data_IF_718242833043
#
_entry.id   IF_718242833043
#
_cell.length_a   1.000
_cell.length_b   1.000
_cell.length_c   1.000
_cell.angle_alpha   90.00
_cell.angle_beta   90.00
_cell.angle_gamma   90.00
#
_symmetry.space_group_name_H-M   'P 1'
#
loop_
_entity.id
_entity.type
_entity.pdbx_description
1 polymer ?
#
# COMPACT_ATOMS: atom_id res chain seq x y z
N UNK A 1 -7.45 -27.05 10.66
CA UNK A 1 -8.55 -26.60 9.50
C UNK A 1 -8.15 -25.99 8.87
N UNK A 2 -7.97 -25.66 7.45
CA UNK A 2 -8.02 -24.29 6.85
C UNK A 2 -9.16 -23.32 6.49
N UNK A 3 -9.19 -22.24 6.37
CA UNK A 3 -10.34 -21.48 6.53
C UNK A 3 -10.88 -21.57 5.37
N UNK A 4 -12.10 -21.49 5.08
CA UNK A 4 -13.03 -21.27 3.62
C UNK A 4 -12.72 -20.16 2.95
N UNK A 5 -11.62 -19.86 1.89
CA UNK A 5 -11.42 -18.57 0.72
C UNK A 5 -12.58 -17.74 0.70
N UNK A 6 -13.71 -18.56 0.79
CA UNK A 6 -14.98 -17.37 0.14
C UNK A 6 -15.09 -16.55 1.82
N UNK A 7 -15.25 -17.01 2.45
CA UNK A 7 -15.31 -16.63 4.04
C UNK A 7 -14.20 -15.72 4.47
N UNK A 8 -12.97 -15.70 3.73
CA UNK A 8 -11.80 -14.86 4.03
C UNK A 8 -12.28 -13.91 2.97
N UNK A 9 -12.49 -13.97 2.07
CA UNK A 9 -12.59 -12.92 0.66
C UNK A 9 -13.83 -11.70 0.90
N UNK A 10 -15.05 -12.39 1.99
CA UNK A 10 -16.13 -11.63 2.43
C UNK A 10 -15.61 -10.81 3.58
N UNK A 11 -15.04 -11.31 4.45
CA UNK A 11 -14.57 -10.17 5.46
C UNK A 11 -13.66 -9.41 5.00
N UNK A 12 -12.67 -9.57 4.01
CA UNK A 12 -11.76 -8.55 3.30
C UNK A 12 -12.65 -7.61 2.63
N UNK A 13 -13.57 -7.77 1.83
CA UNK A 13 -14.88 -7.23 1.20
C UNK A 13 -15.38 -6.16 2.06
N UNK A 14 -15.45 -6.60 3.05
CA UNK A 14 -16.58 -6.01 4.44
C UNK A 14 -15.18 -4.64 4.86
N UNK A 15 -14.10 -4.63 4.68
CA UNK A 15 -13.58 -4.01 5.39
C UNK A 15 -12.76 -3.40 4.15
N UNK A 16 -12.21 -3.54 3.36
CA UNK A 16 -11.89 -3.21 2.09
C UNK A 16 -12.44 -2.36 0.81
N UNK A 17 -13.76 -3.01 0.74
CA UNK A 17 -14.61 -2.77 -0.29
C UNK A 17 -14.93 -3.92 -1.40
N UNK A 18 -15.19 -3.47 -2.57
CA UNK A 18 -15.16 -3.95 -3.21
C UNK A 18 -13.50 -4.63 -4.26
N UNK A 19 -13.08 -5.65 -4.51
CA UNK A 19 -11.46 -5.91 -4.81
C UNK A 19 -11.77 -5.25 -6.41
N UNK A 20 -12.46 -5.29 -7.72
CA UNK A 20 -12.27 -4.27 -8.38
C UNK A 20 -12.58 -3.12 -8.21
N UNK A 21 -12.91 -2.33 -7.37
CA UNK A 21 -12.80 -1.16 -6.87
C UNK A 21 -11.92 -0.53 -6.53
N UNK A 22 -11.27 -1.21 -5.42
CA UNK A 22 -9.38 -0.78 -5.03
C UNK A 22 -8.85 -1.54 -5.83
N UNK A 23 -8.40 -2.19 -6.68
CA UNK A 23 -7.77 -2.22 -8.25
C UNK A 23 -7.42 -1.34 -9.03
N UNK A 24 -8.97 -1.04 -9.54
CA UNK A 24 -8.67 0.47 -10.04
C UNK A 24 -8.51 1.83 -9.67
N UNK A 25 -8.66 2.53 -8.28
CA UNK A 25 -8.44 3.44 -7.41
C UNK A 25 -6.71 2.64 -7.44
N UNK A 26 -6.05 1.75 -6.92
CA UNK A 26 -4.78 1.38 -6.72
C UNK A 26 -3.63 1.46 -8.00
N UNK A 27 -4.53 1.00 -9.09
CA UNK A 27 -3.34 1.13 -9.96
C UNK A 27 -3.21 3.04 -11.02
N UNK A 28 -4.68 3.52 -10.88
CA UNK A 28 -4.64 4.83 -11.22
C UNK A 28 -3.41 5.54 -10.23
N UNK A 29 -3.55 5.14 -9.02
CA UNK A 29 -2.39 5.83 -8.04
C UNK A 29 -1.28 5.49 -8.72
N UNK A 30 -0.48 4.19 -8.70
CA UNK A 30 0.68 3.44 -9.44
C UNK A 30 1.09 3.84 -10.37
N UNK A 31 0.31 4.37 -11.89
CA UNK A 31 0.24 4.55 -12.63
C UNK A 31 0.83 6.25 -12.55
N UNK A 32 -0.20 6.82 -12.00
CA UNK A 32 0.75 8.39 -11.94
C UNK A 32 1.82 8.34 -11.23
N UNK A 33 2.46 7.79 -10.39
CA UNK A 33 3.88 7.49 -9.74
C UNK A 33 4.96 7.08 -10.34
N UNK A 34 4.65 5.97 -11.57
CA UNK A 34 5.24 5.11 -12.64
C UNK A 34 5.71 6.65 -13.63
N UNK A 35 4.65 7.75 -13.87
CA UNK A 35 4.94 8.49 -14.66
C UNK A 35 5.57 9.71 -14.54
N UNK A 36 5.80 10.16 -13.07
CA UNK A 36 6.87 10.67 -12.48
C UNK A 36 7.92 11.00 -12.74
N UNK A 37 8.61 11.86 -13.29
CA UNK A 37 10.37 11.75 -13.22
C UNK A 37 11.35 11.07 -12.99
N UNK A 38 11.13 10.72 -11.33
CA UNK A 38 11.70 10.56 -10.52
C UNK A 38 11.85 8.99 -10.35
N UNK A 39 10.51 8.10 -11.05
CA UNK A 39 10.41 7.10 -10.55
C UNK A 39 11.67 5.71 -11.20
N UNK A 40 12.13 6.19 -12.35
CA UNK A 40 12.89 5.57 -12.53
C UNK A 40 14.37 5.23 -12.05
N UNK A 41 14.52 6.33 -11.26
CA UNK A 41 15.78 6.78 -10.81
C UNK A 41 15.79 6.28 -9.23
N UNK A 42 14.70 5.78 -8.49
CA UNK A 42 14.41 5.48 -7.47
C UNK A 42 14.79 3.99 -7.06
N UNK A 43 15.47 3.65 -5.88
CA UNK A 43 15.83 2.27 -5.45
C UNK A 43 14.57 1.39 -5.88
N UNK A 44 14.72 0.58 -5.75
CA UNK A 44 13.89 -0.50 -5.34
C UNK A 44 12.98 -0.51 -4.22
N UNK A 45 13.84 -0.86 -3.54
CA UNK A 45 12.54 0.02 -1.58
C UNK A 45 12.28 0.78 -1.83
N UNK A 46 12.38 1.66 -2.34
CA UNK A 46 11.44 2.94 -2.36
C UNK A 46 10.57 2.63 -3.46
N UNK A 47 11.10 2.62 -4.33
CA UNK A 47 9.35 2.02 -5.45
C UNK A 47 8.21 1.04 -4.61
N UNK A 48 9.17 -0.15 -3.99
CA UNK A 48 8.35 -1.26 -3.56
C UNK A 48 7.35 -0.86 -2.25
N UNK A 49 8.37 0.25 -1.28
CA UNK A 49 7.34 0.66 -0.12
C UNK A 49 6.53 1.81 -0.81
N UNK A 50 6.28 2.52 -1.32
CA UNK A 50 5.40 3.59 -2.48
C UNK A 50 4.57 2.49 -2.93
N UNK A 51 4.34 1.61 -3.42
CA UNK A 51 3.96 0.55 -4.07
C UNK A 51 2.92 0.17 -3.35
N UNK A 52 3.57 -0.34 -1.80
CA UNK A 52 2.52 -0.43 -0.65
C UNK A 52 1.81 0.11 -0.04
N UNK A 53 2.44 1.47 -0.31
CA UNK A 53 1.73 2.70 0.43
C UNK A 53 0.34 3.18 -0.29
N UNK A 54 0.62 2.95 -1.39
CA UNK A 54 -0.81 3.18 -2.62
C UNK A 54 -1.57 2.24 -2.40
N UNK A 55 -1.18 0.89 -2.15
CA UNK A 55 -2.60 -0.35 -2.00
C UNK A 55 -2.62 -0.02 -0.76
N UNK A 56 -2.30 0.53 0.26
CA UNK A 56 -2.70 0.80 1.56
C UNK A 56 -4.17 2.07 1.35
N UNK A 57 -3.14 2.92 0.89
CA UNK A 57 -4.44 4.45 0.35
C UNK A 57 -5.74 3.69 -0.04
N UNK A 58 -5.41 2.70 -1.12
CA UNK A 58 -6.67 2.05 -2.02
C UNK A 58 -7.56 1.39 -1.07
N UNK A 59 -7.02 0.59 -0.05
CA UNK A 59 -7.72 0.32 0.63
C UNK A 59 -8.96 1.31 1.96
N UNK A 60 -8.04 2.12 2.23
CA UNK A 60 -8.64 3.85 2.95
C UNK A 60 -9.86 4.18 2.66
N UNK A 61 -9.70 4.33 0.52
CA UNK A 61 -10.19 4.92 -0.36
C UNK A 61 -11.55 3.96 -0.74
N UNK A 62 -11.60 2.92 -0.81
CA UNK A 62 -12.65 1.87 -1.20
C UNK A 62 -13.29 1.44 0.20
N UNK A 63 -12.67 1.35 1.32
CA UNK A 63 -13.77 0.72 2.35
C UNK A 63 -13.70 1.23 3.45
N UNK A 64 -13.41 1.02 4.48
CA UNK A 64 -13.19 1.19 5.84
C UNK A 64 -12.10 2.43 6.26
N UNK A 65 -12.49 3.68 6.17
CA UNK A 65 -11.53 4.81 6.12
C UNK A 65 -10.76 5.10 7.36
N UNK A 66 -11.47 4.70 8.70
CA UNK A 66 -11.01 4.56 9.88
C UNK A 66 -10.19 3.10 10.30
N UNK A 67 -10.01 2.09 9.38
CA UNK A 67 -9.27 0.94 10.02
C UNK A 67 -7.98 0.90 10.19
N UNK A 68 -7.87 1.50 11.59
CA UNK A 68 -6.22 1.37 12.02
C UNK A 68 -5.41 0.58 11.59
N UNK A 69 -5.17 -0.67 10.70
CA UNK A 69 -4.45 -1.55 10.41
C UNK A 69 -3.75 -0.90 9.07
N UNK A 70 -4.53 -0.12 8.34
CA UNK A 70 -4.25 0.49 6.73
C UNK A 70 -3.53 1.90 7.46
N UNK A 71 -3.78 2.42 7.96
CA UNK A 71 -2.84 3.82 8.47
C UNK A 71 -1.58 2.87 9.26
N UNK A 72 -1.53 2.14 10.18
CA UNK A 72 -0.45 1.46 10.79
C UNK A 72 0.62 1.10 9.73
N UNK A 73 -0.17 0.09 8.82
CA UNK A 73 1.22 -0.63 7.73
C UNK A 73 1.91 0.53 6.62
N UNK A 74 1.22 1.83 6.55
CA UNK A 74 1.34 2.70 5.70
C UNK A 74 3.01 3.65 6.67
N UNK A 75 2.69 3.92 7.91
CA UNK A 75 3.25 4.93 8.99
C UNK A 75 4.74 3.01 8.37
N UNK A 76 4.29 1.87 8.64
CA UNK A 76 5.66 1.12 8.70
C UNK A 76 6.03 1.36 7.66
N UNK A 77 5.73 0.97 6.56
CA UNK A 77 6.33 1.14 4.86
C UNK A 77 7.45 2.55 4.84
N UNK A 78 7.04 3.60 5.47
CA UNK A 78 7.45 4.95 5.40
C UNK A 78 8.52 4.75 6.51
N UNK A 79 8.65 4.17 7.77
CA UNK A 79 9.65 3.90 9.14
C UNK A 79 10.62 2.86 7.80
N UNK A 80 10.46 2.11 7.23
CA UNK A 80 11.64 0.99 6.91
C UNK A 80 12.46 1.98 5.71
N UNK A 81 12.24 2.92 4.87
CA UNK A 81 12.37 3.94 4.12
C UNK A 81 13.37 4.76 5.05
N UNK A 82 13.00 5.15 6.04
CA UNK A 82 13.30 6.46 6.51
C UNK A 82 14.60 6.03 7.60
N UNK A 83 14.44 4.67 8.34
CA UNK A 83 15.62 3.93 8.45
C UNK A 83 16.62 3.72 7.78
N UNK A 84 16.39 3.31 6.62
CA UNK A 84 17.27 2.47 5.39
C UNK A 84 18.47 4.35 5.25
N UNK A 85 17.46 5.59 4.93
CA UNK A 85 18.04 6.45 4.39
C UNK A 85 18.80 6.88 5.76
N UNK A 86 18.63 6.92 6.70
CA UNK A 86 19.22 7.27 8.15
C UNK A 86 20.80 6.53 8.39
N UNK A 87 20.49 5.39 7.94
CA UNK A 87 21.67 4.21 8.01
C UNK A 87 22.68 4.67 7.18
N UNK A 88 22.37 4.66 5.95
CA UNK A 88 23.34 5.24 4.58
C UNK A 88 23.80 7.00 4.95
N UNK A 89 22.96 7.88 5.65
CA UNK A 89 23.82 9.00 5.90
C UNK A 89 24.42 8.85 7.11
N UNK A 90 24.58 8.03 8.13
CA UNK A 90 25.12 7.85 8.71
C UNK A 90 26.80 6.99 8.53
N UNK A 91 26.35 6.26 7.68
CA UNK A 91 27.82 5.99 6.92
C UNK A 91 28.23 6.57 5.88
#
# INVERSE_FOLDING_TARGET
MSRDIHVTLAERGARYGEFREHARITQDIKAAMRDSGNWQAMSASNQEALEMIAHKIGRILNGDPDYHDSWHDIAGYAMLVADQLSSEEAA
#
